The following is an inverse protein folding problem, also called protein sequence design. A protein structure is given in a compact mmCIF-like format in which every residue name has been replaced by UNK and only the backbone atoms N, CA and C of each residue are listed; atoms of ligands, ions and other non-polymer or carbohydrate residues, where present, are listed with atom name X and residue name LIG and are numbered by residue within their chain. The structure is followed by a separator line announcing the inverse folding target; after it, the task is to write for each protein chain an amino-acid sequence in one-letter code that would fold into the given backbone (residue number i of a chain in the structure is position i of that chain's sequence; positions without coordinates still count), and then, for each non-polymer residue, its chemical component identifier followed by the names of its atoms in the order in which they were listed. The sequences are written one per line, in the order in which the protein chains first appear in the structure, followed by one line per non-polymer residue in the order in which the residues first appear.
data_IF_179240131425
#
_entry.id   IF_179240131425
#
_cell.length_a   1.000
_cell.length_b   1.000
_cell.length_c   1.000
_cell.angle_alpha   90.00
_cell.angle_beta   90.00
_cell.angle_gamma   90.00
#
_symmetry.space_group_name_H-M   'P 1'
#
loop_
_entity.id
_entity.type
_entity.pdbx_description
1 polymer ?
#
# COMPACT_ATOMS: atom_id res chain seq x y z
N UNK A 1 4.99 7.44 -22.78
CA UNK A 1 5.88 7.13 -23.03
C UNK A 1 5.45 5.48 -23.74
N UNK A 2 5.85 5.24 -24.64
CA UNK A 2 5.54 4.33 -25.71
C UNK A 2 6.31 3.03 -25.37
N UNK A 3 7.35 3.16 -25.02
CA UNK A 3 8.52 1.65 -24.81
C UNK A 3 9.28 2.35 -23.78
N UNK A 4 8.60 1.33 -22.31
CA UNK A 4 9.47 1.20 -21.15
C UNK A 4 10.62 0.66 -21.02
N UNK A 5 10.52 -0.01 -21.55
CA UNK A 5 11.71 -0.97 -21.42
C UNK A 5 12.99 -0.77 -22.63
N UNK A 6 12.47 -0.21 -23.62
CA UNK A 6 13.85 0.14 -24.68
C UNK A 6 15.34 0.52 -23.99
N UNK A 7 16.27 -0.37 -24.09
CA UNK A 7 17.69 -0.32 -23.54
C UNK A 7 18.54 0.75 -23.98
N UNK A 8 18.18 1.48 -25.24
CA UNK A 8 18.79 2.76 -25.77
C UNK A 8 18.15 4.01 -25.02
N UNK A 9 19.15 4.48 -24.00
CA UNK A 9 18.14 5.54 -22.92
C UNK A 9 19.65 6.57 -22.88
N UNK A 10 19.12 7.81 -23.27
CA UNK A 10 20.40 8.67 -23.23
C UNK A 10 20.24 9.47 -22.10
N UNK A 11 21.08 10.20 -20.74
CA UNK A 11 20.80 10.75 -19.95
C UNK A 11 21.53 11.74 -19.45
N UNK A 12 21.50 12.76 -19.19
CA UNK A 12 22.16 14.14 -18.77
C UNK A 12 23.10 13.95 -17.52
N UNK A 13 24.45 14.03 -17.79
CA UNK A 13 25.12 13.94 -16.30
C UNK A 13 25.11 14.26 -15.37
N UNK A 14 24.42 15.68 -15.16
CA UNK A 14 23.56 16.04 -14.25
C UNK A 14 22.18 15.37 -13.55
N UNK A 15 21.61 15.57 -14.51
CA UNK A 15 20.34 14.40 -13.68
C UNK A 15 20.70 12.73 -13.48
N UNK A 16 21.68 12.59 -14.10
CA UNK A 16 22.10 10.65 -13.50
C UNK A 16 22.64 10.91 -12.03
N UNK A 17 23.62 12.18 -11.66
CA UNK A 17 24.09 12.31 -10.72
C UNK A 17 23.19 12.94 -9.79
N UNK A 18 22.43 13.72 -9.57
CA UNK A 18 21.22 13.91 -9.10
C UNK A 18 20.15 13.02 -8.55
N UNK A 19 19.69 12.32 -9.80
CA UNK A 19 18.42 10.93 -9.42
C UNK A 19 18.43 9.65 -8.42
N UNK A 20 20.27 9.73 -8.27
CA UNK A 20 20.71 8.51 -7.33
C UNK A 20 20.60 7.13 -7.20
N UNK A 21 20.67 6.40 -8.42
CA UNK A 21 19.38 5.55 -9.06
C UNK A 21 20.20 4.09 -8.40
N UNK A 22 19.38 3.19 -8.03
CA UNK A 22 19.89 1.85 -7.09
C UNK A 22 19.48 0.51 -7.60
N UNK A 23 18.32 0.82 -8.67
CA UNK A 23 18.03 -0.65 -9.32
C UNK A 23 19.02 -1.08 -10.25
N UNK A 24 18.89 -2.05 -10.92
CA UNK A 24 20.08 -2.96 -11.65
C UNK A 24 18.83 -3.61 -12.41
N UNK A 25 19.53 -4.08 -13.80
CA UNK A 25 19.06 -4.86 -15.24
C UNK A 25 17.61 -3.92 -15.15
N UNK A 26 16.56 -4.74 -15.62
CA UNK A 26 15.41 -4.51 -15.86
C UNK A 26 14.17 -3.08 -15.35
N UNK A 27 14.86 -3.49 -13.94
CA UNK A 27 14.12 -2.31 -12.85
C UNK A 27 14.69 -0.96 -13.42
N UNK A 28 16.25 -1.11 -13.86
CA UNK A 28 16.51 0.24 -14.39
C UNK A 28 16.10 1.44 -15.05
N UNK A 29 15.64 0.63 -16.30
CA UNK A 29 14.53 1.37 -17.30
C UNK A 29 13.07 1.92 -16.55
N UNK A 30 12.40 1.30 -15.51
CA UNK A 30 11.57 1.76 -15.02
C UNK A 30 12.05 3.15 -13.84
N UNK A 31 13.14 2.76 -13.27
CA UNK A 31 13.31 3.68 -12.13
C UNK A 31 14.02 4.79 -13.16
N UNK A 32 14.40 5.12 -14.05
CA UNK A 32 14.70 6.21 -14.92
C UNK A 32 13.50 6.64 -15.39
N UNK A 33 12.36 6.33 -15.49
CA UNK A 33 11.86 7.16 -16.09
C UNK A 33 10.79 7.23 -14.83
N UNK A 34 10.35 6.77 -14.18
CA UNK A 34 9.87 7.51 -12.36
C UNK A 34 10.53 8.60 -12.07
N UNK A 35 12.01 8.77 -11.89
CA UNK A 35 12.75 9.66 -11.39
C UNK A 35 12.92 10.86 -12.39
N UNK A 36 12.83 10.41 -13.62
CA UNK A 36 12.55 11.51 -14.60
C UNK A 36 11.00 12.41 -14.16
N UNK A 37 10.30 11.76 -13.80
CA UNK A 37 8.89 12.70 -13.63
C UNK A 37 8.99 13.25 -12.11
N UNK A 38 9.59 12.38 -10.68
CA UNK A 38 9.98 12.68 -10.09
C UNK A 38 10.20 14.20 -9.88
N UNK A 39 11.68 14.27 -10.44
CA UNK A 39 12.65 15.55 -10.68
C UNK A 39 12.41 16.23 -11.88
N UNK A 40 10.93 16.07 -12.47
CA UNK A 40 10.39 17.27 -13.63
C UNK A 40 11.51 17.13 -14.65
N UNK A 41 12.24 16.02 -14.79
CA UNK A 41 13.29 16.27 -15.44
C UNK A 41 12.54 16.25 -17.64
N UNK A 42 12.96 16.92 -18.32
CA UNK A 42 12.17 17.26 -19.87
C UNK A 42 12.63 15.49 -20.69
N UNK A 43 11.84 15.17 -21.33
CA UNK A 43 12.09 13.84 -21.70
C UNK A 43 11.67 13.76 -23.17
N UNK A 44 11.86 13.31 -23.83
CA UNK A 44 11.81 12.95 -25.32
C UNK A 44 12.25 11.78 -25.91
N UNK A 45 11.07 11.25 -26.54
CA UNK A 45 11.37 10.10 -27.38
C UNK A 45 11.76 9.78 -28.95
N UNK A 46 12.45 9.14 -29.15
CA UNK A 46 12.81 9.60 -30.73
C UNK A 46 12.81 7.97 -31.29
N UNK A 47 12.14 8.09 -32.41
CA UNK A 47 11.96 6.59 -33.31
C UNK A 47 13.21 5.91 -33.52
N UNK A 48 13.35 4.51 -33.07
CA UNK A 48 14.25 3.59 -33.58
C UNK A 48 13.81 2.54 -34.86
N UNK A 49 14.71 2.01 -35.55
CA UNK A 49 14.72 0.59 -35.90
C UNK A 49 14.93 -0.37 -35.01
N UNK A 50 13.85 -1.26 -34.35
CA UNK A 50 14.86 -2.30 -33.66
C UNK A 50 14.93 -3.79 -34.69
N UNK A 51 15.88 -4.10 -35.04
CA UNK A 51 16.62 -5.32 -36.09
C UNK A 51 16.05 -6.74 -35.11
N UNK A 52 16.25 -7.37 -36.12
CA UNK A 52 15.87 -8.91 -35.44
C UNK A 52 17.69 -9.03 -34.58
N UNK A 53 17.11 -9.75 -33.29
CA UNK A 53 18.69 -10.26 -32.35
C UNK A 53 19.87 -11.27 -33.56
N UNK A 54 20.65 -10.75 -33.64
CA UNK A 54 21.99 -10.91 -34.42
C UNK A 54 22.75 -11.91 -33.88
N UNK A 55 22.65 -12.08 -32.78
CA UNK A 55 23.16 -13.42 -31.48
C UNK A 55 22.87 -14.73 -31.58
N UNK A 56 23.95 -15.40 -32.70
CA UNK A 56 23.65 -16.89 -33.57
C UNK A 56 23.80 -18.22 -31.97
N UNK A 57 24.47 -17.96 -30.82
CA UNK A 57 24.49 -18.69 -30.29
C UNK A 57 24.18 -17.93 -28.71
N UNK A 58 24.16 -17.10 -28.00
CA UNK A 58 24.16 -16.90 -26.84
C UNK A 58 22.75 -16.89 -25.98
N UNK A 59 22.48 -17.64 -25.05
CA UNK A 59 21.04 -17.39 -24.22
C UNK A 59 21.08 -15.87 -24.10
N UNK A 60 19.37 -15.76 -23.86
CA UNK A 60 18.93 -14.55 -23.82
C UNK A 60 19.84 -14.32 -22.24
N UNK A 61 20.26 -12.90 -21.81
CA UNK A 61 20.31 -12.74 -20.73
C UNK A 61 19.15 -12.19 -19.66
N UNK A 62 17.59 -12.09 -20.58
CA UNK A 62 16.99 -12.21 -19.83
C UNK A 62 16.30 -13.18 -18.93
N UNK A 63 16.33 -13.39 -17.74
CA UNK A 63 15.13 -14.15 -16.91
C UNK A 63 13.90 -13.65 -16.25
N UNK A 64 12.85 -14.20 -17.33
CA UNK A 64 11.51 -13.83 -17.34
C UNK A 64 10.54 -13.57 -16.31
N UNK A 65 11.18 -14.47 -15.40
CA UNK A 65 10.30 -14.94 -13.95
C UNK A 65 10.75 -14.07 -13.21
N UNK A 66 12.03 -14.28 -12.98
CA UNK A 66 12.84 -13.34 -11.93
C UNK A 66 12.81 -11.59 -12.14
N UNK A 67 13.37 -11.84 -13.31
CA UNK A 67 13.28 -9.91 -13.76
C UNK A 67 11.59 -9.67 -13.45
N UNK A 68 11.27 -10.22 -13.76
CA UNK A 68 9.33 -10.28 -13.85
C UNK A 68 8.78 -9.76 -12.23
N UNK A 69 9.21 -10.66 -11.25
CA UNK A 69 9.19 -10.40 -10.68
C UNK A 69 9.76 -9.17 -9.80
N UNK A 70 11.03 -8.65 -10.04
CA UNK A 70 11.75 -7.80 -9.89
C UNK A 70 10.89 -6.29 -9.93
N UNK A 71 10.34 -6.43 -11.11
CA UNK A 71 9.88 -5.26 -11.86
C UNK A 71 8.36 -5.32 -11.37
N UNK A 72 7.59 -6.53 -11.10
CA UNK A 72 6.02 -6.30 -10.04
C UNK A 72 6.71 -5.79 -8.58
N UNK A 73 8.06 -6.20 -7.52
CA UNK A 73 8.13 -5.67 -6.90
C UNK A 73 8.36 -4.24 -6.85
N UNK A 74 8.65 -3.37 -7.78
CA UNK A 74 8.93 -2.47 -8.13
C UNK A 74 7.46 -1.48 -8.41
N UNK A 75 7.11 -1.87 -8.98
CA UNK A 75 5.65 -1.24 -9.39
C UNK A 75 5.01 -1.26 -8.28
N UNK A 76 4.83 -2.31 -7.14
CA UNK A 76 4.19 -2.35 -5.79
C UNK A 76 4.51 -0.88 -5.12
N UNK A 77 6.02 -0.69 -4.99
CA UNK A 77 6.30 0.43 -3.98
C UNK A 77 5.88 1.56 -5.00
N UNK A 78 6.32 1.79 -6.00
CA UNK A 78 6.01 2.96 -7.20
C UNK A 78 4.74 3.35 -7.29
N UNK A 79 3.49 2.71 -6.95
CA UNK A 79 1.80 2.90 -7.88
C UNK A 79 1.41 2.85 -6.51
N UNK A 80 1.47 3.31 -5.46
CA UNK A 80 0.53 3.11 -3.92
C UNK A 80 -0.86 3.84 -3.85
N UNK A 81 -1.15 4.38 -5.36
CA UNK A 81 -2.70 5.70 -4.75
C UNK A 81 -3.69 4.33 -5.93
N UNK A 82 -2.98 3.56 -6.49
CA UNK A 82 -4.15 2.90 -7.41
C UNK A 82 -3.73 1.49 -6.94
N UNK A 83 -2.88 0.94 -6.51
CA UNK A 83 -2.82 -0.75 -5.95
C UNK A 83 -3.21 -0.57 -4.50
N UNK A 84 -3.29 0.06 -3.45
CA UNK A 84 -3.66 -0.11 -2.37
C UNK A 84 -4.73 0.91 -1.85
N UNK A 85 -4.57 2.45 -2.02
CA UNK A 85 -5.53 3.13 -1.51
C UNK A 85 -6.82 2.95 -2.40
N UNK A 86 -7.03 2.63 -3.94
CA UNK A 86 -8.00 2.51 -4.40
C UNK A 86 -8.96 1.60 -4.53
N UNK A 87 -8.20 0.01 -3.82
CA UNK A 87 -9.17 -0.32 -3.42
C UNK A 87 -9.34 -0.82 -2.35
N UNK A 88 -8.37 -0.03 -0.98
CA UNK A 88 -8.74 0.57 0.09
C UNK A 88 -10.66 1.51 0.15
N UNK A 89 -10.30 2.42 -0.65
CA UNK A 89 -11.37 3.03 -0.43
C UNK A 89 -12.95 2.35 -1.28
N UNK A 90 -12.31 1.31 -1.95
CA UNK A 90 -13.79 0.85 -2.49
C UNK A 90 -14.03 0.06 -1.41
N UNK A 91 -13.13 -0.99 -0.44
CA UNK A 91 -13.67 -1.54 0.04
C UNK A 91 -14.31 -0.71 1.59
N UNK A 92 -14.00 -0.01 1.36
CA UNK A 92 -14.36 1.38 2.77
C UNK A 92 -15.94 1.94 2.40
N UNK A 93 -16.02 1.86 1.15
CA UNK A 93 -17.57 2.73 0.34
C UNK A 93 -18.39 1.33 0.39
N UNK A 94 -18.04 -0.15 0.16
CA UNK A 94 -19.09 -1.43 0.44
C UNK A 94 -19.36 -1.59 1.48
N UNK A 95 -18.84 -0.84 2.98
CA UNK A 95 -19.86 -1.50 4.24
C UNK A 95 -20.81 -0.52 4.26
N UNK A 96 -21.03 0.22 3.81
CA UNK A 96 -22.43 0.98 3.81
C UNK A 96 -23.65 0.86 3.25
N UNK A 97 -22.76 0.13 1.67
CA UNK A 97 -24.10 -0.14 0.77
C UNK A 97 -24.06 -2.17 0.81
N UNK A 98 -22.75 -2.86 1.82
CA UNK A 98 -23.61 -4.10 2.29
C UNK A 98 -24.65 -3.86 3.00
N UNK A 99 -24.50 -3.58 3.95
CA UNK A 99 -25.33 -3.24 5.42
C UNK A 99 -27.34 -2.73 4.63
N UNK A 100 -27.14 -1.78 3.95
CA UNK A 100 -28.02 -1.49 3.01
C UNK A 100 -28.95 -2.17 2.11
N UNK A 101 -28.07 -3.31 1.32
CA UNK A 101 -28.30 -4.51 0.70
C UNK A 101 -29.17 -5.46 1.45
N UNK A 102 -28.44 -6.09 2.26
CA UNK A 102 -28.74 -7.22 3.21
C UNK A 102 -30.15 -7.16 4.15
N UNK A 103 -29.94 -5.40 4.48
CA UNK A 103 -30.88 -5.36 5.43
C UNK A 103 -32.42 -5.44 4.73
N UNK A 104 -31.93 -4.94 3.18
CA UNK A 104 -33.23 -5.32 2.40
C UNK A 104 -34.00 -6.47 1.93
N UNK A 105 -32.76 -7.73 2.08
CA UNK A 105 -32.74 -8.90 1.91
C UNK A 105 -33.15 -9.62 3.01
N UNK A 106 -34.49 -9.82 3.68
CA UNK A 106 -35.20 -10.37 4.61
C UNK A 106 -34.06 -11.85 4.91
N UNK A 107 -33.63 -12.27 4.05
CA UNK A 107 -32.95 -13.57 4.40
C UNK A 107 -31.83 -13.68 5.08
N UNK A 108 -31.27 -12.66 5.61
CA UNK A 108 -30.11 -12.51 5.82
C UNK A 108 -30.53 -11.87 7.68
N UNK A 109 -29.08 -12.73 8.63
CA UNK A 109 -29.79 -12.30 10.24
C UNK A 109 -29.06 -11.21 10.48
N UNK A 110 -28.78 -10.04 11.23
CA UNK A 110 -28.28 -9.31 11.60
C UNK A 110 -26.94 -9.45 12.07
N UNK A 111 -26.75 -10.72 12.47
CA UNK A 111 -25.45 -11.24 12.62
C UNK A 111 -24.19 -11.61 11.66
N UNK A 112 -25.53 -11.93 10.25
CA UNK A 112 -24.32 -12.21 9.40
C UNK A 112 -23.68 -10.89 8.66
N UNK A 113 -24.86 -10.27 8.46
CA UNK A 113 -24.49 -8.63 7.69
C UNK A 113 -22.93 -7.85 8.90
N UNK A 114 -23.59 -7.83 9.87
CA UNK A 114 -22.49 -7.07 10.68
C UNK A 114 -21.24 -7.82 10.53
N UNK A 115 -21.28 -9.22 10.64
CA UNK A 115 -19.50 -9.92 10.30
C UNK A 115 -19.15 -9.60 9.07
N UNK A 116 -19.73 -9.69 8.40
CA UNK A 116 -19.33 -9.22 6.84
C UNK A 116 -18.69 -7.90 6.49
N UNK A 117 -19.70 -6.94 7.17
CA UNK A 117 -18.48 -5.62 7.18
C UNK A 117 -17.56 -5.52 7.94
N UNK A 118 -17.22 -6.22 9.16
CA UNK A 118 -16.47 -6.53 10.05
C UNK A 118 -15.38 -6.31 9.20
N UNK A 119 -15.23 -7.83 8.39
CA UNK A 119 -14.50 -8.06 7.30
C UNK A 119 -13.74 -7.24 6.51
N UNK A 120 -14.38 -6.82 5.55
CA UNK A 120 -14.69 -5.65 4.52
C UNK A 120 -13.87 -3.68 5.17
N UNK A 121 -14.19 -4.21 6.29
CA UNK A 121 -13.64 -2.41 7.08
C UNK A 121 -12.22 -3.16 7.12
N UNK A 122 -11.70 -4.41 8.07
CA UNK A 122 -10.32 -4.96 8.07
C UNK A 122 -9.83 -5.36 6.78
N UNK A 123 -10.66 -5.41 5.78
CA UNK A 123 -9.72 -5.32 4.35
C UNK A 123 -9.16 -4.05 3.68
N UNK A 124 -9.98 -3.13 3.97
CA UNK A 124 -9.94 -2.38 3.37
C UNK A 124 -8.69 -1.10 4.84
N UNK A 125 -8.72 -1.43 5.84
CA UNK A 125 -7.52 -0.78 7.13
C UNK A 125 -6.18 -1.55 6.44
N UNK A 126 -6.92 -2.84 5.77
CA UNK A 126 -5.07 -3.15 5.68
C UNK A 126 -4.60 -2.86 4.45
N UNK A 127 -5.22 -2.99 3.30
CA UNK A 127 -5.20 -1.81 1.98
C UNK A 127 -4.57 -0.33 2.50
N UNK A 128 -5.04 0.02 3.18
CA UNK A 128 -4.70 1.46 3.58
C UNK A 128 -3.46 1.66 4.01
N UNK A 129 -3.15 0.21 5.05
CA UNK A 129 -1.69 0.37 5.87
C UNK A 129 -0.86 -0.09 4.97
N UNK A 130 -0.89 -0.51 3.80
CA UNK A 130 -0.10 -1.20 3.11
C UNK A 130 0.58 -0.25 1.72
N UNK A 131 -0.52 0.63 1.53
CA UNK A 131 -0.57 2.02 0.66
C UNK A 131 0.23 2.82 1.45
N UNK A 132 0.40 3.04 3.05
CA UNK A 132 1.30 4.05 3.63
C UNK A 132 2.78 3.07 3.95
N UNK A 133 2.88 1.93 3.76
CA UNK A 133 4.03 1.56 3.49
C UNK A 133 5.15 1.18 2.48
N UNK A 134 4.04 1.01 1.63
CA UNK A 134 4.23 1.27 -0.09
C UNK A 134 5.04 2.82 -0.14
N UNK A 135 3.97 3.86 0.21
CA UNK A 135 4.61 5.20 -0.01
C UNK A 135 5.74 5.72 0.76
N UNK A 136 5.47 5.22 2.19
CA UNK A 136 7.09 5.56 3.01
C UNK A 136 8.40 5.27 2.38
N UNK A 137 8.32 3.86 1.86
CA UNK A 137 9.27 2.92 1.35
C UNK A 137 9.66 3.89 -0.23
N UNK A 138 8.88 4.51 -0.65
CA UNK A 138 8.69 5.25 -2.35
C UNK A 138 9.78 6.12 -1.73
N UNK A 139 9.26 7.33 -0.64
CA UNK A 139 9.61 8.32 -0.10
C UNK A 139 11.04 7.93 -0.27
N UNK A 140 11.76 6.71 0.99
CA UNK A 140 13.18 6.47 0.94
C UNK A 140 13.84 6.55 -0.03
N UNK A 141 12.99 5.93 -1.36
CA UNK A 141 13.94 5.60 -2.87
C UNK A 141 14.13 6.79 -3.51
N UNK A 142 13.65 7.77 -3.15
CA UNK A 142 13.02 9.70 -3.53
C UNK A 142 12.70 8.73 -5.03
N UNK A 143 11.60 8.06 -5.09
CA UNK A 143 10.60 7.81 -6.20
C UNK A 143 8.93 8.81 -5.99
N UNK A 144 8.89 8.95 -4.88
CA UNK A 144 7.85 9.93 -4.45
C UNK A 144 8.09 11.42 -3.44
N UNK A 145 6.79 11.92 -4.15
CA UNK A 145 7.51 13.64 -3.46
C UNK A 145 6.65 13.97 -2.47
N UNK A 146 5.27 13.26 -1.69
CA UNK A 146 4.08 13.18 -1.51
C UNK A 146 4.38 14.34 -0.34
N UNK A 147 4.01 15.49 0.20
CA UNK A 147 4.01 16.50 1.09
C UNK A 147 3.08 15.76 2.55
N UNK A 148 1.79 15.30 1.86
CA UNK A 148 0.64 14.71 2.73
C UNK A 148 1.75 13.75 3.46
N UNK A 149 1.98 12.84 3.27
CA UNK A 149 2.66 11.80 3.74
C UNK A 149 3.45 12.31 5.08
N UNK A 150 4.60 13.13 5.11
CA UNK A 150 5.08 13.95 6.46
C UNK A 150 4.13 14.38 7.37
N UNK A 151 2.71 15.22 6.85
CA UNK A 151 1.93 15.30 8.01
C UNK A 151 1.50 14.51 8.60
N UNK A 152 1.01 13.36 8.07
CA UNK A 152 0.32 12.22 8.42
C UNK A 152 1.05 11.78 9.11
N UNK A 153 2.28 10.99 9.12
CA UNK A 153 2.99 10.39 10.20
C UNK A 153 3.63 11.41 11.64
N UNK A 154 3.43 12.54 11.07
CA UNK A 154 3.43 13.45 12.41
C UNK A 154 2.52 13.25 13.37
N UNK A 155 0.99 13.17 12.86
CA UNK A 155 0.04 13.11 13.45
C UNK A 155 -0.21 11.52 14.15
N UNK A 156 0.24 10.57 13.03
CA UNK A 156 0.48 9.36 13.14
C UNK A 156 1.28 8.76 13.56
N UNK A 157 2.30 9.28 15.34
CA UNK A 157 3.05 8.66 15.89
C UNK A 157 2.74 7.45 16.54
N UNK A 158 3.89 6.34 16.98
CA UNK A 158 3.94 5.03 17.59
C UNK A 158 3.09 5.70 18.89
N UNK A 159 3.42 6.94 19.79
CA UNK A 159 3.21 6.85 20.66
C UNK A 159 1.19 6.66 20.86
N UNK A 160 0.79 7.80 20.04
CA UNK A 160 -0.60 8.03 19.93
C UNK A 160 -1.05 6.52 19.24
N UNK A 161 -0.86 5.69 18.18
CA UNK A 161 -1.61 4.49 17.88
C UNK A 161 -1.18 3.65 19.16
N UNK A 162 -0.12 3.49 20.18
CA UNK A 162 -0.20 2.97 21.39
C UNK A 162 -1.27 3.29 22.43
N UNK A 163 -1.55 4.83 22.27
CA UNK A 163 -2.45 5.33 23.15
C UNK A 163 -3.78 5.10 23.04
N UNK A 164 -4.54 4.75 21.68
CA UNK A 164 -5.28 4.42 21.41
C UNK A 164 -5.97 3.02 21.31
N UNK A 165 -4.87 2.30 21.31
CA UNK A 165 -5.24 0.39 21.27
C UNK A 165 -4.97 0.33 22.67
N UNK A 166 -4.37 0.73 23.23
CA UNK A 166 -4.38 0.76 24.67
C UNK A 166 -5.83 1.13 25.44
N UNK A 167 -6.46 2.38 24.80
CA UNK A 167 -7.68 2.51 25.39
C UNK A 167 -9.14 1.81 24.58
N UNK A 168 -8.68 1.47 23.67
CA UNK A 168 -9.34 0.28 22.99
C UNK A 168 -9.93 -1.02 23.29
N UNK A 169 -8.48 -1.51 23.47
CA UNK A 169 -8.64 -2.81 24.50
C UNK A 169 -8.84 -2.84 25.92
N UNK A 170 -8.48 -1.99 26.99
CA UNK A 170 -9.13 -1.59 27.95
C UNK A 170 -10.60 -1.43 28.05
N UNK A 171 -11.29 -0.43 27.36
CA UNK A 171 -12.64 -0.31 27.01
C UNK A 171 -13.28 -1.46 27.02
N UNK A 172 -13.11 -2.27 25.84
CA UNK A 172 -13.01 -3.86 24.97
C UNK A 172 -13.84 -4.38 26.46
N UNK A 173 -12.44 -4.39 27.16
CA UNK A 173 -12.50 -6.32 28.06
C UNK A 173 -13.22 -5.58 29.33
N UNK A 174 -13.79 -3.98 30.02
CA UNK A 174 -13.91 -3.40 30.31
C UNK A 174 -15.85 -3.61 29.97
N UNK A 175 -15.99 -3.64 29.07
CA UNK A 175 -17.30 -3.78 28.54
C UNK A 175 -17.66 -5.51 28.61
N UNK A 176 -17.06 -6.18 28.18
CA UNK A 176 -17.20 -7.26 28.46
C UNK A 176 -17.48 -7.92 30.25
N UNK A 177 -16.18 -7.57 30.89
CA UNK A 177 -16.65 -7.63 32.37
C UNK A 177 -18.16 -7.04 32.91
N UNK A 178 -18.37 -6.01 32.51
CA UNK A 178 -19.58 -5.18 33.31
C UNK A 178 -20.98 -5.84 32.57
N UNK A 179 -20.94 -6.33 31.52
CA UNK A 179 -22.60 -6.96 30.87
C UNK A 179 -22.26 -5.59 30.20
N UNK A 180 -22.31 -4.60 29.72
CA UNK A 180 -22.85 -3.60 28.89
C UNK A 180 -22.53 -4.19 27.54
N UNK A 181 -23.81 -4.12 26.98
CA UNK A 181 -24.17 -3.89 25.97
C UNK A 181 -24.60 -3.11 24.77
N UNK A 182 -23.58 -3.15 23.80
CA UNK A 182 -23.98 -1.87 22.43
C UNK A 182 -24.71 -2.10 21.56
N UNK A 183 -24.99 -3.71 21.54
CA UNK A 183 -25.54 -4.68 20.54
C UNK A 183 -26.21 -5.95 21.65
N UNK A 184 -27.39 -6.11 20.46
CA UNK A 184 -27.78 -7.44 21.13
C UNK A 184 -26.86 -8.82 21.13
N UNK A 185 -26.82 -9.77 22.55
CA UNK A 185 -26.23 -10.89 22.76
C UNK A 185 -24.92 -10.94 22.34
N UNK A 186 -25.07 -12.49 20.88
CA UNK A 186 -24.08 -12.52 20.22
C UNK A 186 -22.60 -11.19 19.01
N UNK A 187 -23.44 -10.75 18.46
CA UNK A 187 -23.53 -9.34 17.82
C UNK A 187 -22.56 -8.43 18.79
N UNK A 188 -22.36 -8.18 20.20
CA UNK A 188 -22.30 -7.56 21.18
C UNK A 188 -20.25 -8.28 21.32
N UNK A 189 -20.67 -9.52 21.48
CA UNK A 189 -19.53 -10.49 21.77
C UNK A 189 -18.01 -9.88 20.24
N UNK A 190 -19.04 -10.53 19.10
CA UNK A 190 -17.84 -10.50 18.27
C UNK A 190 -17.45 -8.93 18.00
N UNK A 191 -18.29 -8.12 18.15
CA UNK A 191 -17.76 -6.92 18.17
C UNK A 191 -16.82 -6.55 18.53
N UNK A 192 -16.89 -6.41 20.39
CA UNK A 192 -16.27 -6.50 21.22
C UNK A 192 -14.46 -7.18 20.95
N UNK A 193 -14.49 -8.20 20.57
CA UNK A 193 -13.62 -9.65 19.88
C UNK A 193 -12.88 -8.35 18.96
N UNK A 194 -13.23 -8.28 17.96
CA UNK A 194 -13.23 -6.96 16.41
C UNK A 194 -12.54 -6.06 17.17
N UNK A 195 -12.67 -5.21 18.29
CA UNK A 195 -12.14 -3.88 18.74
C UNK A 195 -10.57 -4.61 19.49
N UNK A 196 -10.67 -5.71 19.97
CA UNK A 196 -9.13 -5.99 20.94
C UNK A 196 -8.29 -6.61 19.18
N UNK A 197 -8.86 -7.30 18.27
CA UNK A 197 -8.01 -7.39 17.58
C UNK A 197 -7.73 -6.60 16.74
N UNK A 198 -8.46 -5.61 16.04
CA UNK A 198 -8.16 -4.38 15.68
C UNK A 198 -7.12 -3.58 16.16
N UNK A 199 -7.02 -3.39 17.83
CA UNK A 199 -6.09 -2.65 18.47
C UNK A 199 -4.98 -3.06 18.58
N UNK A 200 -4.84 -4.86 18.59
CA UNK A 200 -3.51 -5.48 18.04
C UNK A 200 -2.54 -5.58 16.55
N UNK A 201 -3.66 -5.06 16.00
CA UNK A 201 -3.20 -4.75 14.51
C UNK A 201 -2.91 -3.58 14.17
N UNK A 202 -3.36 -2.65 14.48
CA UNK A 202 -3.15 -1.09 15.41
C UNK A 202 -1.35 -0.89 15.85
N UNK A 203 -1.24 -1.51 16.81
CA UNK A 203 0.05 -1.24 16.83
C UNK A 203 1.18 -2.35 16.44
N UNK A 204 1.14 -3.66 15.75
CA UNK A 204 1.37 -3.88 14.72
C UNK A 204 1.82 -3.43 13.83
N UNK A 205 1.04 -2.45 12.97
CA UNK A 205 1.17 -1.67 12.05
C UNK A 205 1.98 -0.59 12.00
N UNK A 206 1.81 -0.03 13.56
CA UNK A 206 2.47 1.23 13.88
C UNK A 206 4.23 0.79 13.87
N UNK A 207 4.13 -0.26 14.29
CA UNK A 207 5.65 -0.69 15.04
C UNK A 207 6.65 -0.69 13.41
N UNK A 208 5.79 -1.22 12.35
CA UNK A 208 6.46 -1.29 11.27
C UNK A 208 6.34 -0.05 10.88
N UNK A 209 5.58 0.50 10.72
CA UNK A 209 5.94 1.98 10.34
C UNK A 209 7.24 2.97 11.16
N UNK A 210 7.10 2.47 12.13
CA UNK A 210 8.35 3.54 12.79
C UNK A 210 9.63 2.81 12.69
N UNK A 211 9.84 1.29 12.24
CA UNK A 211 10.85 0.67 11.95
C UNK A 211 11.48 1.22 10.86
N UNK A 212 10.18 1.36 9.64
CA UNK A 212 10.44 1.75 8.56
C UNK A 212 10.87 3.40 8.33
N UNK A 213 10.62 4.09 9.48
CA UNK A 213 11.29 5.65 9.67
C UNK A 213 12.69 5.60 10.18
N UNK A 214 13.23 4.95 10.78
CA UNK A 214 14.43 4.87 11.77
C UNK A 214 15.60 4.44 10.64
N UNK A 215 15.13 4.12 9.29
CA UNK A 215 16.36 3.84 7.65
C UNK A 215 16.82 5.34 7.34
N UNK A 216 17.14 6.30 8.09
CA UNK A 216 17.40 7.30 7.46
C UNK A 216 18.92 7.57 7.38
#
# INVERSE_FOLDING_TARGET
FNDVYCGMKILRKNFFKNANFFSKGMVFCLEILIKSKVLNAKVSEVPITLFKDGRKNAKSHLKTISDGLKTLKFVLICCPKWLYFFPSLFFFLTVPMTYLVLDRLSSFEMFEIVSVNIVLFFLSFQFFMLGLFASLRAKQLSLYNGKWLSTFFNIFNLKFAFFISAFLIIGSILMQLTGVQIFTGEINFIFLNFLIFFSINLIANSLVISLLSLDK
#
